data_IF_899678108254
#
_entry.id   IF_899678108254
#
_cell.length_a   1.000
_cell.length_b   1.000
_cell.length_c   1.000
_cell.angle_alpha   90.00
_cell.angle_beta   90.00
_cell.angle_gamma   90.00
#
_symmetry.space_group_name_H-M   'P 1'
#
loop_
_entity.id
_entity.type
_entity.pdbx_description
1 polymer ?
#
# COMPACT_ATOMS: atom_id res chain seq x y z
N UNK A 1 18.89 -8.63 -4.72
CA UNK A 1 17.40 -9.43 -5.21
C UNK A 1 16.47 -8.70 -4.37
N UNK A 2 15.34 -8.52 -4.82
CA UNK A 2 14.09 -7.33 -4.36
C UNK A 2 12.86 -7.98 -3.96
N UNK A 3 12.58 -8.68 -3.94
CA UNK A 3 11.14 -9.56 -3.95
C UNK A 3 9.87 -8.17 -3.86
N UNK A 4 9.30 -7.80 -4.45
CA UNK A 4 8.22 -6.82 -4.39
C UNK A 4 7.05 -6.66 -3.65
N UNK A 5 7.43 -7.14 -2.19
CA UNK A 5 6.20 -7.52 -0.98
C UNK A 5 7.02 -7.44 -0.11
N UNK A 6 5.97 -7.26 1.40
CA UNK A 6 6.78 -7.82 2.62
C UNK A 6 7.07 -9.02 2.57
N UNK A 7 8.08 -9.04 3.82
CA UNK A 7 8.61 -10.30 3.99
C UNK A 7 7.40 -11.48 4.51
N UNK A 8 6.61 -10.98 5.17
CA UNK A 8 5.70 -12.05 5.81
C UNK A 8 5.04 -12.71 3.92
N UNK A 9 4.22 -11.90 3.54
CA UNK A 9 4.20 -11.99 1.78
C UNK A 9 4.72 -12.76 1.08
N UNK A 10 6.74 -12.67 0.76
CA UNK A 10 7.33 -13.18 0.04
C UNK A 10 7.02 -14.76 0.28
N UNK A 11 7.06 -14.89 2.05
CA UNK A 11 7.16 -16.11 2.46
C UNK A 11 5.77 -16.62 2.55
N UNK A 12 4.56 -15.97 2.18
CA UNK A 12 3.08 -16.63 2.22
C UNK A 12 3.11 -17.16 0.70
N UNK A 13 3.60 -16.47 -0.82
CA UNK A 13 4.26 -16.75 -1.72
C UNK A 13 4.49 -17.96 -1.86
N UNK A 14 5.52 -18.31 -1.54
CA UNK A 14 6.65 -19.07 -1.41
C UNK A 14 6.00 -20.29 -1.02
N UNK A 15 5.70 -20.13 0.44
CA UNK A 15 4.80 -21.81 0.70
C UNK A 15 3.69 -21.82 -0.60
N UNK A 16 2.82 -20.97 -0.60
CA UNK A 16 1.67 -21.13 -1.98
C UNK A 16 2.61 -21.74 -3.39
N UNK A 17 3.88 -21.65 -3.64
CA UNK A 17 4.41 -22.38 -3.94
C UNK A 17 4.30 -21.25 -5.48
N UNK A 18 3.81 -20.20 -5.45
CA UNK A 18 4.10 -19.06 -6.95
C UNK A 18 4.81 -18.13 -6.69
N UNK A 19 5.76 -17.77 -5.33
CA UNK A 19 6.66 -16.95 -5.64
C UNK A 19 6.02 -15.20 -5.69
N UNK A 20 7.11 -14.35 -5.65
CA UNK A 20 6.59 -12.86 -5.24
C UNK A 20 7.50 -12.30 -6.29
N UNK A 21 6.82 -11.10 -7.42
CA UNK A 21 7.96 -11.00 -8.62
C UNK A 21 9.26 -9.54 -8.36
N UNK A 22 10.01 -9.85 -8.69
CA UNK A 22 11.28 -9.77 -7.99
C UNK A 22 12.05 -8.92 -8.64
N UNK A 23 12.94 -7.68 -8.37
CA UNK A 23 13.82 -6.76 -9.12
C UNK A 23 15.50 -7.82 -8.59
N UNK A 24 16.44 -7.49 -9.84
CA UNK A 24 17.26 -7.68 -9.65
C UNK A 24 18.47 -6.94 -10.15
N UNK A 25 19.58 -6.89 -9.01
CA UNK A 25 20.50 -5.93 -9.61
C UNK A 25 21.87 -6.61 -9.16
N UNK A 26 23.42 -6.19 -9.75
CA UNK A 26 24.35 -6.34 -9.91
C UNK A 26 25.10 -5.10 -9.52
N UNK A 27 25.93 -4.81 -8.91
CA UNK A 27 27.04 -3.87 -8.71
C UNK A 27 28.19 -3.79 -9.61
N UNK A 28 28.45 -3.45 -10.40
CA UNK A 28 29.88 -3.51 -11.26
C UNK A 28 30.68 -3.86 -10.52
N UNK A 29 31.23 -3.23 -9.81
CA UNK A 29 32.10 -2.79 -9.14
C UNK A 29 32.31 -3.87 -8.14
N UNK A 30 31.44 -4.65 -7.75
CA UNK A 30 31.27 -5.53 -6.40
C UNK A 30 31.28 -7.31 -7.72
N UNK A 31 31.62 -7.15 -8.93
CA UNK A 31 31.34 -8.30 -9.30
C UNK A 31 32.67 -8.26 -10.23
N UNK A 32 34.04 -9.02 -8.75
CA UNK A 32 35.28 -9.01 -9.97
C UNK A 32 35.47 -10.38 -10.73
N UNK A 33 34.31 -11.41 -10.67
CA UNK A 33 34.52 -12.45 -11.10
C UNK A 33 33.15 -12.39 -12.11
N UNK A 34 32.58 -11.41 -12.40
CA UNK A 34 31.28 -11.20 -13.19
C UNK A 34 30.24 -12.62 -13.07
N UNK A 35 30.16 -13.20 -11.83
CA UNK A 35 29.13 -13.69 -11.66
C UNK A 35 28.07 -13.33 -10.73
N UNK A 36 27.56 -12.35 -10.54
CA UNK A 36 26.90 -11.37 -9.65
C UNK A 36 25.22 -11.75 -10.53
N UNK A 37 25.04 -11.70 -11.50
CA UNK A 37 24.01 -12.45 -12.33
C UNK A 37 23.77 -13.30 -12.29
N UNK A 38 24.38 -14.54 -12.45
CA UNK A 38 24.21 -15.75 -11.84
C UNK A 38 23.08 -16.38 -10.83
N UNK A 39 24.10 -15.94 -9.78
CA UNK A 39 23.90 -15.63 -8.37
C UNK A 39 22.55 -15.19 -8.07
N UNK A 40 22.39 -13.85 -8.86
CA UNK A 40 21.26 -12.81 -8.28
C UNK A 40 19.84 -13.77 -9.12
N UNK A 41 20.21 -14.30 -9.81
CA UNK A 41 19.28 -15.14 -10.73
C UNK A 41 18.62 -16.58 -10.33
N UNK A 42 19.41 -17.11 -9.81
CA UNK A 42 19.76 -18.51 -9.13
C UNK A 42 18.73 -18.23 -7.85
N UNK A 43 19.43 -17.34 -6.69
CA UNK A 43 18.47 -17.12 -5.73
C UNK A 43 17.22 -16.85 -5.78
N UNK A 44 16.82 -15.65 -7.02
CA UNK A 44 15.45 -15.12 -7.46
C UNK A 44 14.83 -16.60 -7.69
N UNK A 45 15.34 -17.47 -8.47
CA UNK A 45 14.66 -18.64 -8.47
C UNK A 45 14.38 -19.79 -7.54
N UNK A 46 15.50 -19.70 -6.46
CA UNK A 46 15.24 -20.01 -5.48
C UNK A 46 13.77 -19.32 -4.40
N UNK A 47 13.44 -18.14 -5.04
CA UNK A 47 12.02 -17.70 -3.92
C UNK A 47 10.48 -18.06 -4.85
N UNK A 48 11.21 -18.91 -5.72
CA UNK A 48 10.33 -19.26 -6.85
C UNK A 48 9.46 -17.45 -7.77
N UNK A 49 10.49 -16.48 -7.45
CA UNK A 49 10.18 -15.69 -8.20
C UNK A 49 10.26 -15.43 -10.16
N UNK A 50 11.04 -16.78 -10.71
CA UNK A 50 10.68 -17.30 -12.30
C UNK A 50 9.49 -17.33 -12.24
N UNK A 51 8.21 -17.88 -11.32
CA UNK A 51 6.88 -18.01 -12.01
C UNK A 51 6.28 -16.46 -12.08
N UNK A 52 5.95 -15.56 -11.18
CA UNK A 52 5.41 -14.30 -11.39
C UNK A 52 6.44 -13.29 -11.89
N UNK A 53 7.57 -13.07 -11.80
CA UNK A 53 9.22 -12.78 -13.16
C UNK A 53 9.61 -11.52 -11.93
N UNK A 54 11.33 -11.99 -13.06
CA UNK A 54 12.20 -11.27 -12.61
C UNK A 54 12.74 -10.14 -13.34
N UNK A 55 12.98 -8.80 -13.24
CA UNK A 55 13.07 -7.85 -13.88
C UNK A 55 14.58 -7.52 -13.66
N UNK A 56 15.51 -7.18 -14.36
CA UNK A 56 16.93 -6.79 -14.78
C UNK A 56 16.48 -4.97 -13.86
N UNK A 57 17.39 -5.06 -12.96
CA UNK A 57 17.25 -2.84 -12.72
C UNK A 57 18.64 -3.17 -11.99
N UNK A 58 18.89 -1.44 -11.38
CA UNK A 58 20.28 -1.22 -10.66
C UNK A 58 19.58 -0.60 -9.26
N UNK A 59 20.37 -0.82 -8.29
CA UNK A 59 20.54 -0.67 -6.99
C UNK A 59 19.77 1.03 -6.32
N UNK A 60 20.31 1.78 -7.54
CA UNK A 60 20.04 3.45 -7.64
C UNK A 60 18.28 3.62 -8.24
N UNK A 61 17.78 2.45 -9.35
CA UNK A 61 16.47 2.47 -9.48
C UNK A 61 15.63 1.74 -9.03
N UNK A 62 15.46 0.88 -8.21
CA UNK A 62 15.35 0.54 -7.11
C UNK A 62 14.73 1.19 -5.93
N UNK A 63 15.91 1.47 -5.44
CA UNK A 63 15.65 2.41 -4.12
C UNK A 63 15.08 3.78 -4.40
N UNK A 64 14.62 4.28 -5.36
CA UNK A 64 14.09 5.68 -5.94
C UNK A 64 13.08 5.28 -5.94
N UNK A 65 12.83 4.19 -6.99
CA UNK A 65 11.14 3.55 -7.57
C UNK A 65 10.40 3.19 -5.94
N UNK A 66 11.08 2.51 -5.24
CA UNK A 66 10.50 1.33 -4.40
C UNK A 66 10.13 2.53 -2.53
N UNK A 67 10.97 3.20 -2.54
CA UNK A 67 11.04 4.49 -1.56
C UNK A 67 9.64 4.97 -2.01
N UNK A 68 9.72 5.64 -3.08
CA UNK A 68 9.42 6.80 -3.59
C UNK A 68 7.68 6.05 -3.46
N UNK A 69 7.45 4.92 -3.92
CA UNK A 69 6.01 4.15 -3.96
C UNK A 69 5.34 3.71 -2.91
N UNK A 70 6.29 3.03 -2.28
CA UNK A 70 5.76 2.72 -1.15
C UNK A 70 4.79 3.75 0.17
N UNK A 71 5.83 5.09 0.48
CA UNK A 71 5.65 5.91 1.14
C UNK A 71 4.87 6.78 0.76
N UNK A 72 4.55 6.99 -0.35
CA UNK A 72 3.89 8.02 -1.13
C UNK A 72 2.55 7.47 -1.19
N UNK A 73 2.55 6.71 -2.01
CA UNK A 73 0.69 6.21 -2.55
C UNK A 73 0.05 5.05 -1.57
N UNK A 74 1.59 4.19 -1.46
CA UNK A 74 0.84 2.90 -1.15
C UNK A 74 0.35 2.95 0.16
N UNK A 75 1.33 3.68 0.93
CA UNK A 75 0.96 3.95 2.59
C UNK A 75 0.72 4.90 3.04
N UNK A 76 1.36 5.99 2.46
CA UNK A 76 0.94 7.96 2.90
C UNK A 76 -0.46 8.11 2.62
N UNK A 77 -0.50 7.70 0.99
CA UNK A 77 -1.78 7.78 0.78
C UNK A 77 -2.87 7.48 1.52
N UNK A 78 -2.97 6.14 1.10
CA UNK A 78 -3.75 5.31 1.45
C UNK A 78 -4.49 5.09 3.39
N UNK A 79 -3.37 5.22 4.05
CA UNK A 79 -3.64 5.59 5.70
C UNK A 79 -4.55 7.16 5.78
N UNK A 80 -3.95 8.23 5.15
CA UNK A 80 -4.48 9.55 4.78
C UNK A 80 -6.03 9.27 4.61
N UNK A 81 -6.21 8.58 3.36
CA UNK A 81 -7.37 8.52 3.42
C UNK A 81 -8.49 7.67 3.99
N UNK A 82 -7.85 6.82 4.45
CA UNK A 82 -8.57 5.83 5.36
C UNK A 82 -8.89 6.35 6.60
N UNK A 83 -7.99 7.64 7.01
CA UNK A 83 -8.49 7.75 8.97
C UNK A 83 -9.45 9.11 8.09
N UNK A 84 -9.46 9.89 7.14
CA UNK A 84 -10.24 11.14 6.28
C UNK A 84 -11.20 10.69 6.51
N UNK A 85 -11.65 9.60 5.78
CA UNK A 85 -13.03 8.85 5.03
C UNK A 85 -13.27 8.32 6.28
N UNK A 86 -12.85 7.20 7.19
CA UNK A 86 -13.34 7.22 8.99
C UNK A 86 -14.13 7.90 9.24
N UNK A 87 -13.52 8.83 10.00
CA UNK A 87 -13.96 9.87 10.81
C UNK A 87 -15.10 11.35 9.78
N UNK A 88 -15.09 11.05 9.18
CA UNK A 88 -16.43 11.75 8.24
C UNK A 88 -17.39 10.18 7.98
N UNK A 89 -17.08 9.31 8.21
CA UNK A 89 -17.92 8.64 7.95
C UNK A 89 -18.91 8.27 9.25
N UNK A 90 -18.28 8.16 10.19
CA UNK A 90 -18.20 8.04 11.68
C UNK A 90 -18.96 9.31 12.57
N UNK A 91 -17.74 9.78 12.41
CA UNK A 91 -18.07 11.29 13.26
C UNK A 91 -19.00 12.24 12.83
N UNK A 92 -19.40 12.41 11.56
CA UNK A 92 -20.36 13.34 10.75
C UNK A 92 -21.52 12.93 10.20
N UNK A 93 -21.42 11.63 9.53
CA UNK A 93 -22.44 10.92 8.76
C UNK A 93 -23.21 9.86 10.39
N UNK A 94 -22.98 9.77 10.58
CA UNK A 94 -23.29 8.98 12.25
C UNK A 94 -23.03 7.14 11.88
N UNK A 95 -22.48 6.43 10.88
CA UNK A 95 -22.22 5.57 9.99
C UNK A 95 -21.32 4.67 11.24
N UNK A 96 -22.42 3.49 11.35
CA UNK A 96 -21.57 2.68 12.27
C UNK A 96 -20.26 2.06 12.23
N UNK A 97 -19.30 2.32 13.08
CA UNK A 97 -17.85 2.21 13.25
C UNK A 97 -17.36 0.70 12.70
N UNK A 98 -17.43 -0.12 12.90
CA UNK A 98 -17.73 -1.54 12.22
C UNK A 98 -17.60 -1.68 10.70
N UNK A 99 -18.94 -1.43 10.02
CA UNK A 99 -19.49 -1.30 8.98
C UNK A 99 -18.46 -0.09 7.92
N UNK A 100 -17.98 1.02 8.66
CA UNK A 100 -17.07 2.05 8.00
C UNK A 100 -15.75 1.32 7.93
N UNK A 101 -15.31 0.68 8.81
CA UNK A 101 -13.98 0.19 8.83
C UNK A 101 -14.09 -1.14 7.23
N UNK A 102 -14.84 -1.71 7.37
CA UNK A 102 -15.19 -2.77 6.34
C UNK A 102 -15.42 -2.05 4.97
N UNK A 103 -16.46 -1.35 4.71
CA UNK A 103 -16.55 -0.90 3.60
C UNK A 103 -14.95 -0.24 3.13
N UNK A 104 -14.10 0.50 3.92
CA UNK A 104 -12.50 1.09 3.61
C UNK A 104 -12.10 -0.13 2.96
N UNK A 105 -11.93 -0.65 3.95
CA UNK A 105 -11.05 -1.90 3.09
C UNK A 105 -11.48 -2.94 2.37
N UNK A 106 -12.65 -2.98 2.36
CA UNK A 106 -13.34 -3.84 1.07
C UNK A 106 -13.34 -2.84 -1.00
N UNK A 107 -13.22 -1.36 -0.22
CA UNK A 107 -13.47 -0.59 -1.14
C UNK A 107 -11.69 -0.37 -1.89
N UNK A 108 -11.12 -0.17 -0.87
CA UNK A 108 -9.74 -0.76 -1.57
C UNK A 108 -9.03 -1.43 -2.18
N UNK A 109 -9.60 -2.51 -1.42
CA UNK A 109 -9.34 -4.01 -2.18
C UNK A 109 -9.57 -4.24 -3.55
N UNK A 110 -11.31 -3.58 -3.70
CA UNK A 110 -11.86 -3.93 -5.28
C UNK A 110 -11.20 -2.75 -5.82
N UNK A 111 -10.51 -1.68 -5.58
CA UNK A 111 -10.28 -0.41 -6.15
C UNK A 111 -9.01 -0.80 -6.96
N UNK A 112 -8.31 -1.31 -6.13
CA UNK A 112 -6.75 -1.54 -6.04
C UNK A 112 -6.53 -2.60 -7.61
N UNK A 113 -7.59 -3.57 -7.40
CA UNK A 113 -7.43 -5.01 -8.15
C UNK A 113 -7.78 -4.06 -9.61
N UNK A 114 -8.60 -3.53 -9.66
CA UNK A 114 -9.54 -2.94 -10.90
C UNK A 114 -8.20 -2.26 -11.34
N UNK A 115 -7.36 -1.22 -10.63
CA UNK A 115 -6.64 -0.18 -11.14
C UNK A 115 -5.23 -1.34 -11.94
N UNK A 116 -4.80 -2.63 -11.11
CA UNK A 116 -3.72 -3.42 -11.55
C UNK A 116 -4.18 -3.86 -12.79
N UNK A 117 -5.45 -4.34 -13.15
CA UNK A 117 -5.65 -5.52 -14.28
C UNK A 117 -5.98 -4.50 -15.80
N UNK A 118 -6.64 -2.85 -15.36
CA UNK A 118 -6.77 -2.34 -16.54
C UNK A 118 -6.72 -0.47 -16.15
N UNK A 119 -5.58 -0.37 -15.27
CA UNK A 119 -5.30 1.06 -15.44
C UNK A 119 -5.82 2.34 -14.63
N UNK A 120 -5.95 3.01 -14.53
CA UNK A 120 -7.19 4.47 -14.20
C UNK A 120 -8.31 4.35 -14.66
N UNK A 121 -8.49 4.09 -15.87
CA UNK A 121 -9.95 3.79 -16.95
C UNK A 121 -10.33 2.77 -15.95
N UNK A 122 -10.07 1.68 -15.78
CA UNK A 122 -10.67 0.64 -15.34
C UNK A 122 -11.10 0.41 -14.05
N UNK A 123 -10.39 1.08 -13.26
CA UNK A 123 -10.41 1.72 -11.73
C UNK A 123 -11.91 2.53 -11.75
N UNK A 124 -12.14 3.78 -12.29
CA UNK A 124 -13.17 4.70 -13.03
C UNK A 124 -14.12 3.81 -13.17
N UNK A 125 -14.00 3.12 -14.34
CA UNK A 125 -15.23 2.47 -14.60
C UNK A 125 -16.09 2.02 -13.85
N UNK A 126 -15.49 1.30 -12.52
CA UNK A 126 -16.54 0.61 -11.29
C UNK A 126 -17.28 2.06 -10.34
N UNK A 127 -17.12 3.19 -10.94
CA UNK A 127 -18.17 4.01 -10.40
C UNK A 127 -19.56 4.95 -12.06
N UNK A 128 -20.07 5.50 -11.12
CA UNK A 128 -21.24 5.69 -12.08
C UNK A 128 -20.82 7.43 -12.91
N UNK A 129 -21.54 7.79 -13.98
CA UNK A 129 -20.59 8.95 -14.39
C UNK A 129 -20.80 10.16 -13.66
N UNK A 130 -21.47 10.36 -12.72
CA UNK A 130 -21.04 11.33 -12.06
C UNK A 130 -20.41 11.33 -10.78
N UNK A 131 -19.91 10.09 -10.37
CA UNK A 131 -19.07 9.80 -9.41
C UNK A 131 -17.58 9.73 -10.03
N UNK A 132 -17.37 9.22 -11.08
CA UNK A 132 -16.45 9.58 -12.23
C UNK A 132 -15.89 11.04 -12.32
N UNK A 133 -16.50 11.95 -12.78
CA UNK A 133 -16.37 13.35 -12.88
C UNK A 133 -16.15 13.92 -11.51
N UNK A 134 -16.66 13.71 -10.27
CA UNK A 134 -16.31 14.07 -8.96
C UNK A 134 -15.19 13.47 -8.34
N UNK A 135 -14.51 12.64 -8.76
CA UNK A 135 -13.54 12.35 -8.98
C UNK A 135 -12.29 12.65 -9.14
N UNK A 136 -12.35 12.63 -10.78
CA UNK A 136 -11.70 13.83 -11.44
C UNK A 136 -10.96 15.10 -10.38
N UNK A 137 -12.02 15.58 -10.51
CA UNK A 137 -12.38 16.86 -9.87
C UNK A 137 -11.53 16.92 -8.62
N UNK A 138 -11.58 15.89 -7.73
CA UNK A 138 -11.26 15.81 -6.63
C UNK A 138 -9.59 15.06 -6.45
N UNK A 139 -9.46 14.90 -7.60
CA UNK A 139 -8.26 14.69 -8.31
C UNK A 139 -7.21 15.22 -8.30
N UNK A 140 -7.96 15.92 -9.20
CA UNK A 140 -7.69 17.39 -9.85
C UNK A 140 -6.63 18.04 -8.27
N UNK A 141 -7.35 18.80 -7.90
CA UNK A 141 -7.20 19.10 -6.34
C UNK A 141 -5.72 18.38 -5.78
N UNK A 142 -5.86 17.18 -5.36
CA UNK A 142 -5.00 16.60 -4.66
C UNK A 142 -3.76 16.48 -5.25
N UNK A 143 -3.78 16.96 -6.38
CA UNK A 143 -2.40 16.45 -7.32
C UNK A 143 -1.80 18.07 -6.92
N UNK A 144 -2.53 18.78 -6.79
CA UNK A 144 -2.08 20.62 -6.09
C UNK A 144 -1.01 20.34 -4.74
N UNK A 145 -2.53 19.68 -3.85
CA UNK A 145 -1.31 19.35 -2.12
C UNK A 145 -0.07 18.11 -2.66
N UNK A 146 -0.27 17.74 -3.23
CA UNK A 146 0.87 16.33 -3.69
C UNK A 146 1.77 16.40 -4.25
N UNK A 147 1.91 17.10 -4.89
CA UNK A 147 2.86 17.50 -5.88
C UNK A 147 4.52 18.31 -5.26
N UNK A 148 4.13 18.85 -4.10
CA UNK A 148 5.35 19.40 -3.39
C UNK A 148 5.76 18.56 -2.27
N UNK A 149 5.20 17.90 -1.58
CA UNK A 149 5.41 16.58 -0.71
C UNK A 149 6.20 15.79 -1.56
N UNK A 150 5.45 15.07 -2.65
CA UNK A 150 6.29 14.33 -3.27
C UNK A 150 7.96 14.77 -3.65
N UNK A 151 7.38 15.98 -4.28
CA UNK A 151 9.05 16.43 -5.01
C UNK A 151 10.17 16.62 -3.39
N UNK A 152 9.59 16.97 -2.77
CA UNK A 152 10.22 16.66 -1.08
C UNK A 152 10.81 15.42 -0.91
N UNK A 153 10.34 14.57 -1.19
CA UNK A 153 10.50 13.21 -0.20
C UNK A 153 11.43 12.86 -1.37
N UNK A 154 11.21 12.70 -2.88
CA UNK A 154 12.18 12.40 -4.20
C UNK A 154 13.31 12.88 -3.65
N UNK A 155 13.87 14.32 -2.92
CA UNK A 155 14.56 15.02 -3.07
C UNK A 155 15.67 14.44 -1.41
N UNK A 156 14.53 13.83 -0.61
CA UNK A 156 14.87 13.52 0.89
C UNK A 156 15.96 12.29 0.34
N UNK A 157 15.47 11.31 -0.74
CA UNK A 157 15.83 10.11 -0.58
C UNK A 157 16.92 9.96 -1.64
N UNK A 158 17.00 11.13 -2.52
CA UNK A 158 18.04 11.39 -3.50
C UNK A 158 19.15 11.78 -2.64
N UNK A 159 19.01 13.02 -1.75
CA UNK A 159 20.38 13.24 -0.96
C UNK A 159 20.67 12.22 0.39
N UNK A 160 20.03 11.13 -0.18
CA UNK A 160 20.35 10.05 1.43
C UNK A 160 20.15 10.59 2.62
N UNK A 161 19.25 12.22 2.69
CA UNK A 161 18.43 12.73 4.06
C UNK A 161 17.76 11.87 4.61
N UNK A 162 16.63 10.90 3.91
CA UNK A 162 15.65 9.88 4.19
C UNK A 162 16.88 8.36 4.96
N UNK A 163 17.51 8.05 4.30
CA UNK A 163 18.59 7.34 4.81
C UNK A 163 19.30 7.55 6.43
N UNK A 164 19.71 8.61 5.98
CA UNK A 164 20.43 9.24 7.78
C UNK A 164 19.45 9.37 9.14
N UNK A 165 18.17 10.19 8.75
CA UNK A 165 17.03 10.10 9.63
C UNK A 165 17.05 8.66 9.95
N UNK A 166 16.76 7.47 9.09
CA UNK A 166 16.05 6.29 9.51
C UNK A 166 17.13 6.13 10.40
N UNK A 167 18.94 6.18 10.17
CA UNK A 167 19.61 5.36 10.98
C UNK A 167 19.77 6.32 12.18
N UNK A 168 19.84 7.70 12.31
CA UNK A 168 19.52 8.71 13.87
C UNK A 168 18.21 7.96 14.56
N UNK A 169 16.55 7.54 13.88
CA UNK A 169 16.20 6.64 14.84
C UNK A 169 16.47 5.60 15.14
N UNK A 170 17.45 4.59 14.45
CA UNK A 170 17.44 3.26 14.75
C UNK A 170 18.55 3.64 16.30
N UNK A 171 19.55 4.22 16.16
CA UNK A 171 20.86 4.53 17.17
C UNK A 171 20.09 5.22 18.33
N UNK A 172 18.75 5.81 18.02
CA UNK A 172 17.80 6.49 19.41
C UNK A 172 17.41 5.71 19.81
N UNK A 173 17.44 4.37 19.11
CA UNK A 173 16.37 2.93 19.96
C UNK A 173 15.10 3.12 19.05
N UNK A 174 15.03 3.36 17.89
CA UNK A 174 13.78 3.58 17.28
C UNK A 174 12.45 4.07 18.18
N UNK A 175 12.85 5.17 18.76
CA UNK A 175 12.23 5.62 19.27
C UNK A 175 10.65 6.59 18.50
N UNK A 176 10.98 7.28 17.23
CA UNK A 176 10.13 7.73 16.46
C UNK A 176 8.98 6.90 15.96
N UNK A 177 9.48 5.86 15.48
CA UNK A 177 9.03 4.32 15.20
C UNK A 177 7.94 4.16 16.22
N UNK A 178 8.46 3.57 17.49
CA UNK A 178 7.52 3.19 18.43
C UNK A 178 6.36 4.00 18.80
N UNK A 179 6.83 5.55 19.17
CA UNK A 179 5.75 6.42 18.70
C UNK A 179 5.20 6.51 17.89
N UNK A 180 4.94 6.61 16.57
CA UNK A 180 4.34 6.32 15.61
C UNK A 180 3.29 5.37 16.12
N UNK A 181 3.56 3.75 16.23
CA UNK A 181 3.24 2.29 16.43
C UNK A 181 2.64 2.84 17.20
N UNK A 182 2.58 3.46 18.55
CA UNK A 182 1.83 3.71 19.73
C UNK A 182 0.40 4.57 19.39
N UNK A 183 0.91 5.60 18.81
CA UNK A 183 -0.26 6.69 18.64
C UNK A 183 -1.39 6.46 17.73
N UNK A 184 -0.75 5.64 16.50
CA UNK A 184 -1.60 4.94 15.61
C UNK A 184 -2.90 4.05 15.95
N UNK A 185 -2.35 2.89 17.02
CA UNK A 185 -2.49 1.98 17.64
C UNK A 185 -3.89 2.19 18.53
N UNK A 186 -3.80 3.92 18.98
CA UNK A 186 -5.00 4.22 19.61
C UNK A 186 -5.59 4.58 18.92
N UNK A 187 -6.17 5.00 17.98
CA UNK A 187 -7.21 5.52 17.20
C UNK A 187 -7.92 4.45 16.98
N UNK A 188 -9.37 5.55 16.53
CA UNK A 188 -10.82 4.70 16.75
C UNK A 188 -10.80 3.41 15.18
N UNK A 189 -10.08 3.76 14.08
CA UNK A 189 -9.53 2.94 13.46
C UNK A 189 -9.82 1.65 13.44
N UNK A 190 -8.02 2.01 14.21
CA UNK A 190 -7.35 0.34 14.41
C UNK A 190 -7.96 -0.29 15.39
N UNK A 191 -8.41 0.57 16.70
CA UNK A 191 -8.99 -0.48 17.36
C UNK A 191 -10.37 -1.29 17.27
N UNK A 192 -11.18 -0.58 16.44
CA UNK A 192 -12.28 -1.22 15.70
C UNK A 192 -11.65 -2.19 14.35
N UNK A 193 -10.90 -2.02 13.91
CA UNK A 193 -10.46 -2.79 12.84
C UNK A 193 -9.83 -4.21 13.42
N UNK A 194 -9.18 -4.11 14.52
CA UNK A 194 -8.94 -5.24 15.47
C UNK A 194 -10.06 -5.43 15.98
N UNK A 195 -10.63 -5.20 16.20
CA UNK A 195 -12.41 -6.60 16.96
C UNK A 195 -13.19 -7.10 15.68
N UNK A 196 -13.15 -6.39 15.03
CA UNK A 196 -14.23 -6.94 13.94
C UNK A 196 -13.60 -7.91 12.88
N UNK A 197 -11.98 -8.42 13.29
CA UNK A 197 -11.39 -9.62 12.62
C UNK A 197 -12.17 -11.14 12.78
N UNK A 198 -13.53 -10.57 13.59
CA UNK A 198 -14.03 -12.10 13.98
C UNK A 198 -15.58 -12.09 13.48
N UNK A 199 -15.44 -11.25 12.68
CA UNK A 199 -17.05 -11.11 12.02
C UNK A 199 -17.46 -12.14 10.70
N UNK A 200 -18.00 -13.18 10.62
CA UNK A 200 -17.92 -14.00 9.61
C UNK A 200 -18.42 -13.24 8.29
N UNK A 201 -18.01 -13.82 7.36
CA UNK A 201 -18.34 -13.21 5.72
C UNK A 201 -19.83 -13.33 5.83
N UNK A 202 -20.93 -14.07 6.59
CA UNK A 202 -22.10 -13.94 6.11
C UNK A 202 -22.38 -13.18 6.99
N UNK A 203 -21.99 -12.91 8.33
CA UNK A 203 -22.69 -11.73 9.12
C UNK A 203 -22.52 -10.49 8.60
N UNK A 204 -20.99 -10.20 7.44
CA UNK A 204 -21.07 -9.10 6.97
C UNK A 204 -21.77 -8.75 5.63
N UNK A 205 -22.25 -9.79 4.77
CA UNK A 205 -22.97 -10.15 3.52
C UNK A 205 -24.90 -9.76 4.23
N UNK A 206 -25.18 -10.60 5.69
CA UNK A 206 -26.53 -9.87 6.17
C UNK A 206 -26.61 -8.54 6.35
N UNK A 207 -25.73 -8.14 7.09
CA UNK A 207 -25.48 -6.46 7.35
C UNK A 207 -25.35 -5.41 5.89
N UNK A 208 -24.97 -5.53 5.19
CA UNK A 208 -24.11 -5.02 3.76
C UNK A 208 -26.56 -5.43 2.72
N UNK A 209 -26.51 -6.52 2.70
CA UNK A 209 -28.38 -6.63 2.25
C UNK A 209 -29.23 -5.98 3.47
N UNK A 210 -28.60 -5.71 4.64
CA UNK A 210 -30.19 -4.81 5.17
C UNK A 210 -29.61 -3.42 4.93
N UNK A 211 -28.59 -2.43 4.31
CA UNK A 211 -28.71 -1.61 4.55
C UNK A 211 -28.82 -1.11 2.96
N UNK A 212 -28.38 -2.18 1.58
CA UNK A 212 -29.33 -1.93 0.85
C UNK A 212 -30.35 -1.69 0.33
N UNK A 213 -31.31 -2.59 1.97
CA UNK A 213 -32.69 -2.65 2.21
C UNK A 213 -33.44 -1.22 2.65
N UNK A 214 -33.05 -0.33 3.27
CA UNK A 214 -32.90 0.56 3.75
C UNK A 214 -32.47 1.85 3.31
N UNK A 215 -31.82 2.00 2.11
CA UNK A 215 -31.65 3.15 1.15
C UNK A 215 -33.07 2.98 0.31
N UNK A 216 -33.31 1.66 0.01
CA UNK A 216 -34.33 1.46 -1.16
C UNK A 216 -35.93 1.91 -0.50
N UNK A 217 -35.91 1.81 1.11
CA UNK A 217 -36.61 2.15 1.80
C UNK A 217 -37.49 3.69 1.89
N UNK A 218 -36.28 4.62 1.59
CA UNK A 218 -35.94 6.17 1.98
C UNK A 218 -36.25 6.85 0.67
#
# INVERSE_FOLDING_TARGET
>A
VAPKGPGSEVRSEYVRGFGMPCLIAVHPERDPEGKGWDYAKAYAAGLHADRPGVLESAFIAEVKSDLMGEQTILCGMLQTGTILCYDKMVKEFGVEPGYAVKLIQYGWETISEALKHGGITNMMDRLSNPAKIRANELAAKMKDIMRPLYRKHQDDIISGKFSSTMMEDWENGDKDLLTWREETGKTEFEQTAATDKVISGQEYFDRGVLMVAMIKAS
#
